data_IF_839578953338
#
_entry.id   IF_839578953338
#
_cell.length_a   1.000
_cell.length_b   1.000
_cell.length_c   1.000
_cell.angle_alpha   90.00
_cell.angle_beta   90.00
_cell.angle_gamma   90.00
#
_symmetry.space_group_name_H-M   'P 1'
#
loop_
_entity.id
_entity.type
_entity.pdbx_description
1 polymer ?
#
# COMPACT_ATOMS: atom_id res chain seq x y z
N UNK A 1 1.97 19.80 4.21
CA UNK A 1 3.23 19.05 4.41
C UNK A 1 2.92 18.42 5.95
N UNK A 2 2.23 17.32 6.03
CA UNK A 2 1.45 16.50 7.02
C UNK A 2 2.65 16.20 7.81
N UNK A 3 3.09 16.43 9.18
CA UNK A 3 4.75 16.97 10.36
C UNK A 3 4.87 15.57 10.64
N UNK A 4 4.14 14.39 10.33
CA UNK A 4 3.96 13.12 10.82
C UNK A 4 3.64 11.94 10.06
N UNK A 5 3.87 11.86 8.88
CA UNK A 5 4.36 10.90 8.21
C UNK A 5 5.91 10.35 8.30
N UNK A 6 5.23 8.76 8.59
CA UNK A 6 7.10 8.17 8.38
C UNK A 6 6.21 6.71 7.75
N UNK A 7 7.06 5.87 7.86
CA UNK A 7 7.74 4.74 7.26
C UNK A 7 6.70 3.70 7.87
N UNK A 8 5.44 3.06 6.95
CA UNK A 8 4.65 2.16 7.96
C UNK A 8 5.29 1.20 8.72
N UNK A 9 6.62 0.70 7.67
CA UNK A 9 7.59 -0.56 8.81
C UNK A 9 7.94 0.08 10.11
N UNK A 10 7.91 1.46 10.34
CA UNK A 10 8.31 2.18 11.63
C UNK A 10 7.22 2.16 12.79
N UNK A 11 5.62 2.52 12.33
CA UNK A 11 4.94 2.79 12.86
C UNK A 11 4.00 1.32 13.11
N UNK A 12 3.79 0.37 12.06
CA UNK A 12 3.17 -0.84 12.45
C UNK A 12 3.93 -2.03 11.60
N UNK A 13 4.74 -2.74 12.14
CA UNK A 13 6.43 -3.77 11.10
C UNK A 13 4.91 -4.30 11.08
N UNK A 14 4.07 -4.79 11.87
CA UNK A 14 2.69 -6.01 11.63
C UNK A 14 1.97 -6.09 10.34
N UNK A 15 1.26 -4.49 10.24
CA UNK A 15 0.63 -3.95 8.83
C UNK A 15 1.77 -3.98 8.18
N UNK A 16 3.16 -3.44 8.33
CA UNK A 16 3.39 -3.39 7.16
C UNK A 16 4.16 -4.72 6.22
N UNK A 17 3.94 -5.63 7.19
CA UNK A 17 4.49 -7.60 7.00
C UNK A 17 3.21 -8.20 5.97
N UNK A 18 2.32 -7.73 6.36
CA UNK A 18 1.04 -8.24 6.06
C UNK A 18 1.03 -7.54 4.48
N UNK A 19 0.87 -6.46 4.24
CA UNK A 19 0.93 -5.26 3.27
C UNK A 19 1.90 -5.88 1.93
N UNK A 20 2.70 -6.10 2.21
CA UNK A 20 4.07 -6.97 1.36
C UNK A 20 3.75 -7.66 1.26
N UNK A 21 3.56 -9.02 2.39
CA UNK A 21 2.68 -10.18 1.43
C UNK A 21 1.64 -10.53 0.59
N UNK A 22 0.99 -9.34 0.44
CA UNK A 22 -0.08 -9.75 -0.04
C UNK A 22 0.68 -8.84 -1.61
N UNK A 23 1.03 -8.09 -1.56
CA UNK A 23 1.77 -7.07 -3.06
C UNK A 23 2.60 -8.65 -3.37
N UNK A 24 3.38 -9.08 -2.78
CA UNK A 24 4.57 -10.16 -3.07
C UNK A 24 3.56 -11.26 -4.24
N UNK A 25 2.58 -12.28 -3.44
CA UNK A 25 1.49 -12.87 -3.90
C UNK A 25 1.13 -12.03 -5.35
N UNK A 26 0.98 -10.94 -5.55
CA UNK A 26 0.88 -10.29 -7.05
C UNK A 26 1.73 -10.40 -8.15
N UNK A 27 3.22 -10.42 -7.26
CA UNK A 27 4.21 -10.47 -7.95
C UNK A 27 4.82 -9.15 -8.06
N UNK A 28 4.06 -8.14 -7.22
CA UNK A 28 4.85 -6.91 -7.48
C UNK A 28 5.72 -6.50 -6.60
N UNK A 29 6.58 -5.56 -6.54
CA UNK A 29 8.18 -5.79 -5.85
C UNK A 29 7.93 -5.04 -4.80
N UNK A 30 8.35 -5.03 -3.36
CA UNK A 30 8.53 -4.48 -2.58
C UNK A 30 8.96 -3.10 -3.01
N UNK A 31 9.88 -2.62 -4.17
CA UNK A 31 10.40 -1.63 -4.47
C UNK A 31 9.92 -0.87 -5.01
N UNK A 32 8.38 -1.28 -5.95
CA UNK A 32 7.58 -0.69 -6.86
C UNK A 32 6.77 0.06 -6.08
N UNK A 33 6.48 0.27 -5.04
CA UNK A 33 5.66 0.50 -4.03
C UNK A 33 6.51 1.21 -2.83
N UNK A 34 5.94 2.29 -2.03
CA UNK A 34 6.39 3.31 -0.96
C UNK A 34 5.18 2.99 0.33
N UNK A 35 5.18 2.43 1.01
CA UNK A 35 4.51 2.47 2.15
C UNK A 35 5.05 3.21 3.60
N UNK A 36 4.15 4.54 3.45
CA UNK A 36 4.13 5.06 4.20
C UNK A 36 2.80 5.05 5.38
N UNK A 37 2.86 5.96 6.55
CA UNK A 37 1.55 5.94 7.31
C UNK A 37 1.94 7.25 8.39
N UNK A 38 0.58 7.86 8.55
CA UNK A 38 0.21 8.48 9.79
C UNK A 38 -0.47 7.69 11.10
N UNK A 39 -0.31 7.68 12.03
CA UNK A 39 -0.36 7.20 13.46
C UNK A 39 -1.78 8.19 13.70
N UNK A 40 -2.84 7.89 13.85
CA UNK A 40 -4.27 8.30 14.21
C UNK A 40 -4.81 7.64 15.47
N UNK A 41 -5.76 8.56 16.34
CA UNK A 41 -6.46 8.01 17.42
C UNK A 41 -7.06 6.46 16.86
N UNK A 42 -7.60 6.63 15.53
CA UNK A 42 -8.56 5.95 15.81
C UNK A 42 -8.11 4.01 14.44
N UNK A 43 -6.49 4.24 14.77
CA UNK A 43 -5.47 3.02 13.91
C UNK A 43 -4.87 4.04 13.04
N UNK A 44 -4.29 3.51 11.72
CA UNK A 44 -3.26 3.80 11.14
C UNK A 44 -3.63 4.40 9.81
N UNK A 45 -3.46 5.56 9.57
CA UNK A 45 -3.70 6.11 8.14
C UNK A 45 -2.46 5.46 7.10
N UNK A 46 -2.67 4.37 6.43
CA UNK A 46 -1.68 4.16 5.70
C UNK A 46 -1.80 5.04 4.25
N UNK A 47 -0.70 5.24 3.91
CA UNK A 47 -0.33 6.11 2.17
C UNK A 47 0.66 5.09 1.38
N UNK A 48 -0.34 4.58 -0.19
CA UNK A 48 0.46 3.81 -0.78
C UNK A 48 1.12 4.48 -1.99
N UNK A 49 2.10 4.53 -2.40
CA UNK A 49 2.57 5.43 -3.59
C UNK A 49 3.18 4.25 -4.65
N UNK A 50 2.51 3.98 -5.55
CA UNK A 50 3.17 3.03 -6.58
C UNK A 50 3.14 3.75 -7.95
N UNK A 51 3.52 3.08 -9.07
CA UNK A 51 3.78 3.48 -10.41
C UNK A 51 5.28 4.32 -10.70
N UNK A 52 5.21 4.71 -11.91
CA UNK A 52 6.20 6.01 -12.33
C UNK A 52 6.74 6.82 -11.35
N UNK A 53 7.63 7.01 -10.98
CA UNK A 53 8.31 8.11 -9.42
C UNK A 53 7.36 8.08 -8.10
N UNK A 54 6.58 7.24 -8.51
CA UNK A 54 5.13 6.92 -7.16
C UNK A 54 4.61 8.26 -7.01
N UNK A 55 4.37 8.34 -8.52
CA UNK A 55 3.07 9.64 -8.66
C UNK A 55 1.38 9.05 -8.25
N UNK A 56 1.81 8.34 -7.92
CA UNK A 56 0.23 7.56 -7.79
C UNK A 56 0.03 7.59 -6.39
N UNK A 57 -0.66 7.84 -5.23
CA UNK A 57 -0.93 7.01 -4.79
C UNK A 57 -2.80 6.78 -3.99
N UNK A 58 -2.66 6.10 -3.10
CA UNK A 58 -4.11 5.76 -2.44
C UNK A 58 -3.73 5.60 -0.88
N UNK A 59 -4.48 6.30 -0.43
CA UNK A 59 -4.80 6.39 1.31
C UNK A 59 -6.08 5.40 1.73
N UNK A 60 -5.95 5.05 3.06
CA UNK A 60 -6.83 3.67 3.77
C UNK A 60 -6.37 3.83 5.13
N UNK A 61 -7.43 3.93 6.13
CA UNK A 61 -7.28 4.34 7.27
C UNK A 61 -7.68 2.68 7.80
N UNK A 62 -6.29 2.16 8.13
CA UNK A 62 -6.57 0.71 9.01
C UNK A 62 -6.72 0.87 10.41
N UNK A 63 -8.55 0.90 10.53
CA UNK A 63 -8.50 1.22 11.97
C UNK A 63 -8.54 -0.21 13.28
N UNK A 64 -8.12 0.31 14.19
CA UNK A 64 -7.95 -0.59 15.71
C UNK A 64 -8.67 -1.69 15.81
N UNK A 65 -8.58 -2.91 14.91
CA UNK A 65 -8.92 -3.91 15.35
C UNK A 65 -8.64 -4.87 16.89
N UNK A 66 -9.84 -5.37 17.88
CA UNK A 66 -9.23 -5.71 18.46
C UNK A 66 -8.53 -7.15 18.65
N UNK A 67 -8.85 -7.76 17.32
CA UNK A 67 -8.07 -9.13 16.56
C UNK A 67 -7.05 -8.84 15.85
N UNK A 68 -6.00 -9.62 16.07
CA UNK A 68 -4.97 -9.73 14.85
C UNK A 68 -5.17 -10.20 13.57
N UNK A 69 -7.09 -9.70 12.78
CA UNK A 69 -7.38 -9.65 11.53
C UNK A 69 -6.94 -8.66 10.93
N UNK A 70 -7.22 -8.31 9.82
CA UNK A 70 -8.01 -7.05 9.29
C UNK A 70 -9.34 -7.13 8.83
N UNK A 71 -9.97 -6.56 9.03
CA UNK A 71 -11.75 -5.90 8.61
C UNK A 71 -11.86 -6.68 7.21
N UNK A 72 -13.31 -6.63 6.79
CA UNK A 72 -13.23 -7.07 5.27
C UNK A 72 -13.58 -5.85 4.46
N UNK A 73 -13.20 -4.92 4.98
CA UNK A 73 -13.09 -3.66 4.64
C UNK A 73 -11.89 -3.13 4.13
N UNK A 74 -10.48 -3.74 4.83
CA UNK A 74 -9.16 -3.41 5.02
C UNK A 74 -9.09 -4.49 3.62
N UNK A 75 -9.67 -5.65 3.98
CA UNK A 75 -9.30 -6.88 2.82
C UNK A 75 -9.65 -6.29 1.18
N UNK A 76 -11.27 -5.88 1.11
CA UNK A 76 -11.55 -5.47 0.09
C UNK A 76 -10.23 -4.83 -0.34
N UNK A 77 -10.65 -3.55 0.47
CA UNK A 77 -9.00 -2.35 -0.16
C UNK A 77 -8.17 -2.78 -0.69
N UNK A 78 -7.58 -3.84 0.04
CA UNK A 78 -6.03 -4.77 -0.31
C UNK A 78 -6.11 -4.89 -2.13
N UNK A 79 -7.69 -5.53 -2.22
CA UNK A 79 -8.01 -6.52 -3.42
C UNK A 79 -7.75 -5.59 -4.50
N UNK A 80 -8.17 -3.86 -4.28
CA UNK A 80 -8.74 -3.17 -5.43
C UNK A 80 -7.26 -2.61 -5.64
N UNK A 81 -5.98 -2.18 -4.56
CA UNK A 81 -5.09 -1.53 -4.33
C UNK A 81 -4.19 -2.44 -5.37
N UNK A 82 -3.90 -3.45 -5.16
CA UNK A 82 -2.98 -4.87 -5.47
C UNK A 82 -3.44 -4.57 -6.96
N UNK A 83 -4.82 -5.26 -7.86
CA UNK A 83 -4.91 -4.53 -8.62
C UNK A 83 -4.95 -3.52 -9.37
N UNK A 84 -4.90 -2.25 -8.41
CA UNK A 84 -4.83 -1.08 -9.59
C UNK A 84 -3.36 -1.02 -9.60
N UNK A 85 -1.99 -1.60 -8.76
CA UNK A 85 -1.05 -1.41 -8.85
C UNK A 85 -0.57 -2.68 -9.93
N UNK A 86 -0.90 -3.43 -10.10
CA UNK A 86 -0.80 -4.27 -10.93
C UNK A 86 -1.07 -4.33 -12.36
N UNK A 87 -2.27 -3.13 -12.72
CA UNK A 87 -2.49 -2.78 -14.01
C UNK A 87 -1.39 -1.20 -14.68
N UNK A 88 -1.29 -1.06 -13.37
CA UNK A 88 -0.81 -0.16 -13.90
C UNK A 88 1.16 0.07 -14.19
N UNK A 89 1.65 -1.23 -13.62
CA UNK A 89 2.90 -1.83 -13.59
C UNK A 89 3.26 -2.49 -15.21
N UNK A 90 1.95 -3.25 -15.63
CA UNK A 90 1.75 -3.78 -16.66
C UNK A 90 1.56 -2.85 -17.91
N UNK A 91 0.71 -1.71 -17.59
CA UNK A 91 0.70 -0.11 -18.55
C UNK A 91 2.03 0.24 -18.80
N UNK A 92 2.95 0.24 -17.76
CA UNK A 92 4.20 0.97 -17.68
C UNK A 92 5.14 0.21 -18.57
N UNK A 93 5.37 -1.07 -18.16
CA UNK A 93 6.05 -1.86 -19.17
C UNK A 93 5.75 -2.33 -20.64
N UNK A 94 4.15 -1.75 -20.77
CA UNK A 94 3.79 -1.65 -22.39
C UNK A 94 4.42 -0.52 -23.28
N UNK A 95 4.36 0.66 -21.54
CA UNK A 95 4.68 1.56 -22.54
C UNK A 95 5.98 1.80 -22.80
N UNK A 96 7.13 1.46 -22.47
CA UNK A 96 8.79 1.10 -22.79
C UNK A 96 8.98 -0.02 -23.88
N UNK A 97 7.80 -0.57 -24.47
CA UNK A 97 8.12 -1.47 -25.56
C UNK A 97 7.65 -0.67 -27.34
N UNK A 98 6.86 0.35 -26.74
CA UNK A 98 6.88 0.42 -27.75
C UNK A 98 7.85 1.73 -28.28
N UNK A 99 8.55 1.40 -29.38
CA UNK A 99 9.43 2.35 -30.23
C UNK A 99 8.76 3.50 -30.82
#
# INVERSE_FOLDING_TARGET
>A
MAHNERSLRVISPSLYSILIDEFKKAHIHPYDIELSAVKQSEGVLVIIRYGEQFLQSSTHLFKKNRTNKLADEDISYLEEIVAACKRMLMADYYKMMKP
#
